data_IF_325104474179
#
_entry.id   IF_325104474179
#
_cell.length_a   1.000
_cell.length_b   1.000
_cell.length_c   1.000
_cell.angle_alpha   90.00
_cell.angle_beta   90.00
_cell.angle_gamma   90.00
#
_symmetry.space_group_name_H-M   'P 1'
#
loop_
_entity.id
_entity.type
_entity.pdbx_description
1 polymer ?
#
# COMPACT_ATOMS: atom_id res chain seq x y z
N UNK A 1 -5.43 14.50 -3.22
CA UNK A 1 -4.09 14.72 -3.00
C UNK A 1 -3.85 13.71 -3.97
N UNK A 2 -2.45 13.66 -4.54
CA UNK A 2 -2.09 12.58 -5.21
C UNK A 2 -0.87 12.21 -4.81
N UNK A 3 -0.27 11.34 -4.00
CA UNK A 3 1.05 10.92 -3.39
C UNK A 3 1.86 9.94 -4.23
N UNK A 4 3.12 9.55 -4.03
CA UNK A 4 3.61 8.69 -4.33
C UNK A 4 4.22 7.73 -2.96
N UNK A 5 3.70 6.69 -3.43
CA UNK A 5 4.27 5.43 -1.86
C UNK A 5 5.48 4.82 -2.31
N UNK A 6 5.54 4.47 -1.10
CA UNK A 6 7.03 3.29 -1.41
C UNK A 6 6.87 2.44 -0.35
N UNK A 7 6.72 1.56 -0.58
CA UNK A 7 6.55 0.00 0.21
C UNK A 7 7.83 -0.83 -0.24
N UNK A 8 8.18 -1.38 1.16
CA UNK A 8 9.26 -3.12 1.01
C UNK A 8 8.42 -3.78 1.99
N UNK A 9 8.31 -5.43 1.11
CA UNK A 9 7.70 -6.35 1.65
C UNK A 9 9.19 -6.42 2.74
N UNK A 10 8.35 -6.81 3.94
CA UNK A 10 8.83 -7.43 5.50
C UNK A 10 9.39 -8.57 4.93
N UNK A 11 10.73 -8.91 4.97
CA UNK A 11 11.57 -10.21 4.78
C UNK A 11 10.20 -11.74 5.66
N UNK A 12 10.36 -12.57 4.71
CA UNK A 12 9.31 -13.58 5.08
C UNK A 12 8.25 -13.66 5.23
N UNK A 13 7.30 -12.68 4.70
CA UNK A 13 5.93 -12.06 4.32
C UNK A 13 5.60 -11.71 2.80
N UNK A 14 6.57 -12.29 1.73
CA UNK A 14 5.99 -12.44 0.99
C UNK A 14 5.39 -13.61 -0.09
N UNK A 15 5.28 -14.55 0.75
CA UNK A 15 4.30 -16.01 0.42
C UNK A 15 2.54 -15.09 1.09
N UNK A 16 2.90 -14.87 2.34
CA UNK A 16 1.36 -14.14 3.21
C UNK A 16 1.17 -13.44 2.04
N UNK A 17 1.80 -12.10 1.60
CA UNK A 17 1.50 -11.07 0.90
C UNK A 17 0.71 -11.18 -0.75
N UNK A 18 1.37 -12.37 -1.31
CA UNK A 18 1.24 -12.96 -2.21
C UNK A 18 -0.10 -14.31 -2.63
N UNK A 19 -0.58 -14.45 -1.78
CA UNK A 19 -2.21 -15.30 -0.94
C UNK A 19 -2.63 -13.73 -0.72
N UNK A 20 -2.33 -13.17 0.23
CA UNK A 20 -3.44 -12.12 0.55
C UNK A 20 -4.35 -11.39 -0.74
N UNK A 21 -3.24 -11.37 -1.58
CA UNK A 21 -3.69 -10.60 -3.39
C UNK A 21 -4.36 -11.18 -3.82
N UNK A 22 -3.65 -12.29 -3.54
CA UNK A 22 -4.52 -13.48 -4.78
C UNK A 22 -5.75 -13.77 -4.45
N UNK A 23 -6.20 -14.03 -3.59
CA UNK A 23 -7.03 -14.43 -2.23
C UNK A 23 -8.47 -13.06 -2.04
N UNK A 24 -7.62 -11.90 -2.82
CA UNK A 24 -8.58 -10.30 -2.93
C UNK A 24 -8.96 -9.93 -1.14
N UNK A 25 -7.92 -10.64 -0.44
CA UNK A 25 -8.28 -10.33 0.94
C UNK A 25 -6.81 -8.93 1.51
N UNK A 26 -5.99 -8.66 0.77
CA UNK A 26 -5.53 -7.56 1.10
C UNK A 26 -6.66 -5.93 1.32
N UNK A 27 -5.64 -5.47 2.38
CA UNK A 27 -6.69 -4.28 2.56
C UNK A 27 -8.32 -4.69 2.88
N UNK A 28 -8.44 -6.00 3.04
CA UNK A 28 -10.15 -6.18 3.83
C UNK A 28 -10.43 -5.27 5.08
N UNK A 29 -11.26 -4.22 5.24
CA UNK A 29 -11.80 -4.09 6.74
C UNK A 29 -10.57 -2.76 6.98
N UNK A 30 -9.87 -2.35 6.16
CA UNK A 30 -9.36 -0.93 5.46
C UNK A 30 -10.12 -0.34 5.22
N UNK A 31 -9.46 0.92 5.35
CA UNK A 31 -10.48 2.38 4.70
C UNK A 31 -10.00 2.36 2.90
N UNK A 32 -9.03 2.05 2.94
CA UNK A 32 -8.54 2.09 1.30
C UNK A 32 -8.88 1.15 0.54
N UNK A 33 -9.53 -0.40 1.09
CA UNK A 33 -10.55 -1.17 0.85
C UNK A 33 -10.08 -2.00 -0.78
N UNK A 34 -10.92 -1.95 -1.70
CA UNK A 34 -10.16 -2.43 -2.82
C UNK A 34 -8.79 -2.10 -4.23
N UNK A 35 -9.09 -0.66 -3.21
CA UNK A 35 -7.44 0.45 -3.86
C UNK A 35 -6.51 -0.35 -3.55
N UNK A 36 -5.90 -0.89 -2.44
CA UNK A 36 -4.57 -1.86 -2.61
C UNK A 36 -5.04 -2.76 -3.77
N UNK A 37 -5.74 -3.73 -4.12
CA UNK A 37 -5.96 -4.15 -5.51
C UNK A 37 -4.80 -3.54 -6.94
N UNK A 38 -5.78 -2.27 -6.81
CA UNK A 38 -5.57 -1.61 -7.95
C UNK A 38 -3.99 -1.32 -8.05
N UNK A 39 -3.98 -0.74 -6.98
CA UNK A 39 -2.10 0.07 -6.89
C UNK A 39 -1.12 -1.24 -6.73
N UNK A 40 -1.25 -2.53 -6.05
CA UNK A 40 -0.55 -3.55 -6.60
C UNK A 40 -0.29 -3.59 -7.81
N UNK A 41 -1.39 -3.80 -8.91
CA UNK A 41 -1.28 -3.82 -10.32
C UNK A 41 -0.58 -2.56 -11.40
N UNK A 42 -0.77 -1.57 -10.28
CA UNK A 42 0.06 -0.04 -11.09
C UNK A 42 1.52 -0.20 -9.96
N UNK A 43 1.77 -0.88 -9.12
CA UNK A 43 3.39 -0.65 -8.36
C UNK A 43 4.38 -1.17 -9.63
N UNK A 44 5.32 -0.44 -9.49
CA UNK A 44 6.77 -0.97 -9.91
C UNK A 44 7.71 -1.24 -8.78
N UNK A 45 8.60 -2.23 -9.57
CA UNK A 45 9.45 -2.59 -8.72
C UNK A 45 10.71 -2.36 -9.01
N UNK A 46 11.69 -1.33 -8.30
CA UNK A 46 13.12 -0.44 -8.40
C UNK A 46 14.42 -1.73 -8.19
N UNK A 47 15.33 -1.03 -9.06
CA UNK A 47 16.48 -2.06 -8.56
C UNK A 47 16.89 -2.39 -7.35
N UNK A 48 16.27 -1.76 -6.22
CA UNK A 48 16.10 -2.17 -5.23
C UNK A 48 15.52 -2.73 -4.61
N UNK A 49 14.53 -3.54 -4.98
CA UNK A 49 13.18 -3.96 -4.48
C UNK A 49 12.49 -3.49 -3.87
N UNK A 50 12.58 -2.04 -3.95
CA UNK A 50 11.43 -1.32 -3.42
C UNK A 50 10.18 -1.10 -4.16
N UNK A 51 8.72 -1.72 -3.66
CA UNK A 51 7.91 -1.13 -4.61
C UNK A 51 6.95 0.46 -4.88
N UNK A 52 7.19 1.25 -5.97
CA UNK A 52 6.56 2.06 -5.55
C UNK A 52 5.80 2.73 -6.91
N UNK A 53 4.55 3.22 -5.99
CA UNK A 53 3.20 3.15 -6.69
C UNK A 53 2.50 4.48 -6.51
N UNK A 54 1.69 5.54 -7.23
CA UNK A 54 1.26 6.47 -7.32
C UNK A 54 -0.59 6.39 -6.70
N UNK A 55 -1.08 6.59 -5.47
CA UNK A 55 -2.22 6.33 -5.24
C UNK A 55 -2.82 8.10 -4.99
N UNK A 56 -4.42 7.71 -5.28
CA UNK A 56 -5.01 9.44 -5.47
C UNK A 56 -6.05 9.42 -4.25
N UNK A 57 -5.41 9.72 -3.19
CA UNK A 57 -6.29 9.77 -1.40
C UNK A 57 -7.34 11.43 -1.78
N UNK A 58 -8.72 11.21 -1.58
CA UNK A 58 -9.63 12.17 -1.46
C UNK A 58 -9.43 12.43 0.07
N UNK A 59 -9.04 12.53 1.20
CA UNK A 59 -8.61 12.60 2.81
C UNK A 59 -7.92 14.00 2.78
N UNK A 60 -8.75 15.39 3.41
CA UNK A 60 -7.94 16.36 3.92
C UNK A 60 -8.71 16.76 5.11
N UNK A 61 -7.66 16.29 6.20
CA UNK A 61 -6.50 15.99 6.49
C UNK A 61 -5.61 14.08 6.51
N UNK A 62 -4.78 14.27 6.33
CA UNK A 62 -4.21 12.60 5.97
C UNK A 62 -4.37 11.51 7.10
N UNK A 63 -4.48 10.72 7.07
CA UNK A 63 -4.91 9.62 7.88
C UNK A 63 -4.05 9.70 9.07
N UNK A 64 -4.21 9.53 10.41
CA UNK A 64 -3.11 8.86 11.24
C UNK A 64 -2.57 8.00 11.00
N UNK A 65 -2.42 6.61 10.70
CA UNK A 65 -1.50 5.79 9.52
C UNK A 65 -0.56 6.44 8.70
N UNK A 66 -1.01 7.39 8.15
CA UNK A 66 0.04 8.31 6.79
C UNK A 66 0.99 9.58 7.67
N UNK A 67 1.02 8.97 8.77
CA UNK A 67 1.52 10.74 9.52
C UNK A 67 3.27 9.78 9.64
N UNK A 68 4.02 10.39 9.77
CA UNK A 68 5.61 9.79 9.72
C UNK A 68 6.17 9.09 11.50
N UNK A 69 5.44 8.46 11.55
CA UNK A 69 5.90 7.31 12.11
C UNK A 69 6.79 6.57 12.01
N UNK A 70 8.36 6.09 12.10
CA UNK A 70 9.08 5.22 11.58
C UNK A 70 8.88 3.96 10.77
N UNK A 71 9.05 3.76 9.76
CA UNK A 71 9.10 2.87 8.68
C UNK A 71 7.79 1.78 8.45
N UNK A 72 7.37 1.72 7.43
CA UNK A 72 5.77 0.89 6.95
C UNK A 72 4.92 1.31 6.80
N UNK A 73 4.89 2.94 6.15
CA UNK A 73 2.95 3.26 6.00
C UNK A 73 2.83 2.31 4.91
N UNK A 74 1.46 1.47 5.61
CA UNK A 74 0.66 1.08 4.55
C UNK A 74 -0.02 2.31 4.35
N UNK A 75 -0.45 2.97 2.95
CA UNK A 75 -1.30 4.02 3.03
C UNK A 75 -2.69 3.10 2.92
N UNK A 76 -3.59 4.06 3.34
CA UNK A 76 -4.63 4.06 3.30
C UNK A 76 -5.68 5.43 3.32
N UNK A 77 -6.73 4.89 2.44
CA UNK A 77 -7.49 6.50 1.79
C UNK A 77 -8.74 6.18 1.90
N UNK A 78 -9.98 6.73 2.37
CA UNK A 78 -11.48 6.76 2.65
C UNK A 78 -12.33 5.85 2.30
#
# INVERSE_FOLDING_TARGET
>A
MRYLVKGRVKSGRAGALAKAIADRTLGRGSIAGDEYWYDMQMARIDAKGEAHWAETCFCDPPLEEERPIGRNILISCR
#
